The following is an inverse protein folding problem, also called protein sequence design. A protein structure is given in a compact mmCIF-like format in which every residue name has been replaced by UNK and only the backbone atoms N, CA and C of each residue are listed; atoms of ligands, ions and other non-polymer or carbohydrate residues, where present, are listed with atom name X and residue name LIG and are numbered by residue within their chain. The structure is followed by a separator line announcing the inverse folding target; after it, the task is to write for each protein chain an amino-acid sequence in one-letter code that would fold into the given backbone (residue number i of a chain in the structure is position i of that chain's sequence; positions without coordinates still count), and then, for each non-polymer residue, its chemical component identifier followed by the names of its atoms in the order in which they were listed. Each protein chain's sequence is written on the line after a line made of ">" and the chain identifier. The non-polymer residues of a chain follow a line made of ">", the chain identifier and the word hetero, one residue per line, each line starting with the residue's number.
data_IF_420590734137
#
_entry.id   IF_420590734137
#
_cell.length_a   1.000
_cell.length_b   1.000
_cell.length_c   1.000
_cell.angle_alpha   90.00
_cell.angle_beta   90.00
_cell.angle_gamma   90.00
#
_symmetry.space_group_name_H-M   'P 1'
#
loop_
_entity.id
_entity.type
_entity.pdbx_description
1 polymer ?
#
# COMPACT_ATOMS: atom_id res chain seq x y z
N UNK A 1 6.27 12.28 -15.46
CA UNK A 1 5.98 10.45 -15.44
C UNK A 1 6.03 10.07 -13.71
N UNK A 2 5.22 9.40 -13.08
CA UNK A 2 4.98 9.17 -12.26
C UNK A 2 5.85 8.22 -11.58
N UNK A 3 6.81 8.82 -10.44
CA UNK A 3 7.82 8.07 -9.98
C UNK A 3 7.97 7.60 -8.34
N UNK A 4 7.79 5.81 -8.38
CA UNK A 4 7.08 5.09 -7.30
C UNK A 4 8.27 5.10 -6.25
N UNK A 5 8.18 5.67 -4.92
CA UNK A 5 8.96 5.37 -4.27
C UNK A 5 9.09 4.47 -3.14
N UNK A 6 9.09 3.55 -2.69
CA UNK A 6 9.23 2.36 -1.62
C UNK A 6 8.93 2.81 -0.01
N UNK A 7 7.98 3.12 0.50
CA UNK A 7 8.04 3.64 1.94
C UNK A 7 8.71 2.45 2.54
N UNK A 8 7.96 0.83 2.56
CA UNK A 8 8.54 -0.55 3.33
C UNK A 8 8.18 -1.41 3.07
N UNK A 9 8.33 -2.40 3.34
CA UNK A 9 8.25 -3.76 3.21
C UNK A 9 8.02 -4.95 4.45
N UNK A 10 6.69 -5.83 3.96
CA UNK A 10 6.88 -6.75 5.14
C UNK A 10 6.38 -8.34 4.58
N UNK A 11 6.28 -8.95 4.85
CA UNK A 11 6.30 -10.33 4.59
C UNK A 11 4.59 -10.97 4.78
N UNK A 12 4.21 -11.45 3.69
CA UNK A 12 2.34 -12.02 3.30
C UNK A 12 2.25 -13.35 4.73
N UNK A 13 1.84 -12.87 5.97
CA UNK A 13 1.36 -14.19 6.54
C UNK A 13 0.80 -15.10 5.79
N UNK A 14 1.10 -16.61 5.93
CA UNK A 14 0.56 -17.72 5.68
C UNK A 14 1.24 -18.07 4.39
N UNK A 15 1.96 -17.14 3.75
CA UNK A 15 3.41 -17.92 2.83
C UNK A 15 4.71 -17.32 2.89
N UNK A 16 5.34 -18.72 2.13
CA UNK A 16 7.08 -18.31 2.47
C UNK A 16 7.51 -17.33 1.76
N UNK A 17 6.73 -16.93 0.94
CA UNK A 17 7.37 -15.75 -0.03
C UNK A 17 6.69 -14.76 -0.63
N UNK A 18 5.38 -14.52 -0.14
CA UNK A 18 4.52 -13.65 -0.07
C UNK A 18 5.05 -12.22 0.24
N UNK A 19 4.77 -10.77 -0.29
CA UNK A 19 5.65 -9.83 0.42
C UNK A 19 4.62 -8.67 0.72
N UNK A 20 3.89 -7.98 1.28
CA UNK A 20 3.20 -6.54 1.02
C UNK A 20 4.27 -5.83 0.87
N UNK A 21 4.00 -4.74 0.14
CA UNK A 21 5.31 -3.53 -0.53
C UNK A 21 4.00 -2.31 -0.20
N UNK A 22 4.54 -1.20 0.70
CA UNK A 22 3.73 0.22 0.44
C UNK A 22 4.88 1.43 -0.08
N UNK A 23 4.52 2.16 -0.81
CA UNK A 23 5.30 2.88 -1.67
C UNK A 23 4.21 4.16 -1.84
N UNK A 24 4.73 5.44 -1.73
CA UNK A 24 4.47 6.42 -2.07
C UNK A 24 4.40 6.49 -4.35
N UNK A 25 3.42 6.96 -4.65
CA UNK A 25 3.50 7.47 -5.83
C UNK A 25 2.75 9.03 -6.40
N UNK A 26 4.23 9.35 -6.64
CA UNK A 26 4.37 11.28 -6.91
C UNK A 26 3.53 11.13 -8.40
N UNK A 27 2.47 11.85 -8.29
CA UNK A 27 1.65 12.38 -9.83
C UNK A 27 1.55 11.25 -10.62
N UNK A 28 0.80 10.36 -10.02
CA UNK A 28 0.29 9.29 -10.66
C UNK A 28 -0.74 9.16 -11.72
N UNK A 29 -1.59 10.66 -11.75
CA UNK A 29 -2.47 10.60 -12.97
C UNK A 29 -1.78 11.88 -13.97
N UNK A 30 -0.88 12.37 -13.40
CA UNK A 30 -0.05 12.76 -14.17
C UNK A 30 -0.03 14.53 -13.61
N UNK A 31 0.94 15.22 -14.21
CA UNK A 31 1.28 17.00 -13.55
C UNK A 31 0.28 17.79 -13.08
N UNK A 32 0.82 17.63 -11.61
CA UNK A 32 -0.06 18.67 -10.53
C UNK A 32 -0.99 18.11 -9.79
N UNK A 33 -0.90 16.66 -10.29
CA UNK A 33 -1.56 15.67 -9.31
C UNK A 33 -1.39 15.27 -8.18
N UNK A 34 -2.25 15.16 -6.95
CA UNK A 34 -1.73 14.83 -5.73
C UNK A 34 -1.19 13.44 -5.67
N UNK A 35 -0.22 13.34 -4.90
CA UNK A 35 0.48 11.85 -4.44
C UNK A 35 -0.11 10.93 -4.13
N UNK A 36 0.29 9.88 -4.11
CA UNK A 36 -1.31 8.53 -3.34
C UNK A 36 -0.12 7.45 -2.53
N UNK A 37 -0.71 7.14 -2.07
CA UNK A 37 -0.25 5.75 -1.26
C UNK A 37 -0.43 4.53 -1.87
N UNK A 38 0.25 4.02 -2.51
CA UNK A 38 0.10 2.50 -3.21
C UNK A 38 0.69 1.12 -2.12
N UNK A 39 -0.46 0.29 -1.86
CA UNK A 39 -0.08 -0.97 -1.15
C UNK A 39 -0.36 -2.05 -2.07
N UNK A 40 1.13 -2.80 -2.47
CA UNK A 40 1.28 -3.55 -3.32
C UNK A 40 1.07 -5.05 -2.11
N UNK A 41 0.33 -6.28 -2.82
CA UNK A 41 0.46 -7.32 -2.28
C UNK A 41 0.87 -8.73 -3.27
N UNK A 42 2.21 -9.17 -3.14
CA UNK A 42 2.55 -10.34 -4.06
C UNK A 42 2.63 -11.62 -3.48
N UNK A 43 2.74 -12.63 -3.97
CA UNK A 43 2.59 -14.20 -3.22
C UNK A 43 3.53 -14.83 -3.53
N UNK A 44 4.60 -14.52 -4.53
CA UNK A 44 5.94 -14.70 -4.75
C UNK A 44 7.29 -13.93 -4.34
N UNK A 45 6.93 -13.25 -4.21
CA UNK A 45 7.76 -11.83 -3.65
C UNK A 45 8.45 -11.00 -5.07
N UNK A 46 7.68 -10.83 -5.95
CA UNK A 46 8.00 -10.31 -6.91
C UNK A 46 7.22 -9.57 -8.13
N UNK A 47 6.07 -10.53 -8.57
CA UNK A 47 5.07 -9.82 -8.37
C UNK A 47 3.54 -9.32 -7.64
N UNK A 48 3.28 -8.28 -8.18
CA UNK A 48 2.37 -7.56 -7.10
C UNK A 48 1.05 -8.34 -7.35
N UNK A 49 0.45 -8.52 -7.10
CA UNK A 49 -0.93 -9.49 -7.82
C UNK A 49 -2.00 -8.37 -7.28
N UNK A 50 -2.03 -7.52 -6.28
CA UNK A 50 -2.97 -7.25 -6.45
C UNK A 50 -2.51 -5.20 -5.17
N UNK A 51 -3.02 -4.37 -6.18
CA UNK A 51 -2.59 -3.20 -5.51
C UNK A 51 -3.65 -2.18 -5.72
N UNK A 52 -3.95 -1.29 -4.28
CA UNK A 52 -4.58 -0.56 -3.73
C UNK A 52 -3.90 1.07 -3.50
N UNK A 53 -4.51 1.94 -4.42
CA UNK A 53 -4.42 3.38 -4.41
C UNK A 53 -5.40 3.85 -3.50
N UNK A 54 -4.24 5.04 -2.43
CA UNK A 54 -5.05 5.41 -1.32
C UNK A 54 -4.41 6.98 -1.27
N UNK A 55 -5.85 7.86 -1.60
CA UNK A 55 -4.95 9.44 -1.33
C UNK A 55 -4.85 9.64 0.11
N UNK A 56 -3.76 10.16 -0.24
CA UNK A 56 -3.22 10.51 1.30
C UNK A 56 -4.56 11.34 2.08
N UNK A 57 -5.30 12.23 1.86
CA UNK A 57 -6.81 12.69 2.14
C UNK A 57 -7.35 11.71 2.52
N UNK A 58 -7.51 10.21 2.50
CA UNK A 58 -8.02 9.50 3.17
C UNK A 58 -6.95 8.30 3.90
N UNK A 59 -5.90 8.98 3.92
CA UNK A 59 -4.92 7.73 4.96
C UNK A 59 -5.05 7.78 6.17
N UNK A 60 -5.62 9.12 6.66
CA UNK A 60 -5.81 8.73 7.98
C UNK A 60 -7.18 7.93 8.89
N UNK A 61 -7.99 7.83 8.05
CA UNK A 61 -9.11 7.13 8.12
C UNK A 61 -9.12 5.79 7.46
N UNK A 62 -8.61 5.38 6.87
CA UNK A 62 -7.99 4.26 6.46
C UNK A 62 -7.48 3.60 7.35
N UNK A 63 -6.33 4.39 7.95
CA UNK A 63 -5.39 4.11 9.06
C UNK A 63 -6.46 3.58 10.45
N UNK A 64 -6.82 4.51 10.69
CA UNK A 64 -8.43 4.29 11.96
C UNK A 64 -9.12 3.04 11.87
N UNK A 65 -9.40 3.11 10.35
CA UNK A 65 -10.40 1.69 10.55
C UNK A 65 -9.34 0.19 10.65
N UNK A 66 -7.75 0.49 10.32
CA UNK A 66 -7.45 -0.92 10.08
C UNK A 66 -7.32 -1.08 11.53
N UNK A 67 -6.72 0.07 12.40
CA UNK A 67 -6.22 0.18 13.99
C UNK A 67 -7.89 -0.73 14.65
N UNK A 68 -8.69 -0.07 14.13
CA UNK A 68 -10.11 -0.60 14.85
C UNK A 68 -10.39 -2.14 14.27
N UNK A 69 -9.93 -2.36 13.10
CA UNK A 69 -9.82 -3.88 12.66
C UNK A 69 -9.15 -4.57 13.35
N UNK A 70 -7.40 -4.67 13.76
CA UNK A 70 -6.85 -4.77 14.65
C UNK A 70 -7.62 -5.37 16.43
N UNK A 71 -8.50 -4.10 17.04
CA UNK A 71 -8.73 -4.32 17.87
C UNK A 71 -9.92 -5.47 18.35
N UNK A 72 -10.80 -4.89 17.42
CA UNK A 72 -12.39 -5.90 17.10
C UNK A 72 -11.53 -7.31 16.89
N UNK A 73 -10.19 -7.89 16.73
CA UNK A 73 -10.40 -9.03 16.50
C UNK A 73 -9.56 -9.68 17.59
N UNK A 74 -9.40 -8.84 18.39
CA UNK A 74 -8.95 -9.73 20.20
C UNK A 74 -10.07 -9.86 20.96
#
# INVERSE_FOLDING_TARGET
>A
MSTITELGTLALAGTKKGKISISNVTEPYGKDTPDIVSIGISLNGQDIQWKSHIPYENLEDVITILQKALDDRK
#
